data_IF_299981345122
#
_entry.id   IF_299981345122
#
_cell.length_a   1.000
_cell.length_b   1.000
_cell.length_c   1.000
_cell.angle_alpha   90.00
_cell.angle_beta   90.00
_cell.angle_gamma   90.00
#
_symmetry.space_group_name_H-M   'P 1'
#
loop_
_entity.id
_entity.type
_entity.pdbx_description
1 polymer ?
#
# COMPACT_ATOMS: atom_id res chain seq x y z
N UNK A 1 -3.46 44.30 -30.46
CA UNK A 1 -3.82 43.25 -28.93
C UNK A 1 -5.00 42.05 -29.14
N UNK A 2 -6.28 42.08 -30.17
CA UNK A 2 -7.08 41.20 -29.81
C UNK A 2 -6.70 39.81 -30.53
N UNK A 3 -6.03 39.93 -31.63
CA UNK A 3 -5.10 39.07 -32.26
C UNK A 3 -4.18 37.80 -31.24
N UNK A 4 -3.65 38.64 -30.49
CA UNK A 4 -2.56 38.52 -29.61
C UNK A 4 -3.16 37.49 -28.47
N UNK A 5 -4.32 37.69 -28.17
CA UNK A 5 -5.31 37.05 -27.17
C UNK A 5 -5.39 36.30 -27.84
N UNK A 6 -6.61 35.77 -28.87
CA UNK A 6 -6.72 34.38 -30.06
C UNK A 6 -5.80 33.94 -29.96
N UNK A 7 -4.13 34.11 -30.20
CA UNK A 7 -3.57 33.22 -30.33
C UNK A 7 -2.88 32.56 -28.98
N UNK A 8 -2.54 33.71 -27.96
CA UNK A 8 -2.51 32.78 -26.77
C UNK A 8 -3.80 31.83 -25.93
N UNK A 9 -5.23 31.92 -26.53
CA UNK A 9 -5.84 31.46 -26.37
C UNK A 9 -5.87 30.09 -26.69
N UNK A 10 -5.47 30.48 -28.13
CA UNK A 10 -5.76 28.57 -29.10
C UNK A 10 -4.53 28.08 -29.06
N UNK A 11 -3.26 28.14 -27.89
CA UNK A 11 -1.88 28.10 -27.76
C UNK A 11 -2.26 27.36 -26.24
N UNK A 12 -3.37 27.87 -25.81
CA UNK A 12 -3.45 27.28 -24.27
C UNK A 12 -4.90 26.17 -24.10
N UNK A 13 -5.59 26.05 -25.13
CA UNK A 13 -6.21 25.23 -25.62
C UNK A 13 -5.63 23.82 -26.31
N UNK A 14 -5.02 23.84 -27.11
CA UNK A 14 -3.69 23.31 -27.38
C UNK A 14 -2.82 22.50 -26.51
N UNK A 15 -2.45 22.84 -25.51
CA UNK A 15 -1.58 22.29 -24.81
C UNK A 15 -2.74 21.50 -23.60
N UNK A 16 -3.66 22.34 -23.34
CA UNK A 16 -4.81 21.29 -22.56
C UNK A 16 -5.04 20.30 -23.09
N UNK A 17 -4.90 20.21 -24.67
CA UNK A 17 -6.28 19.31 -24.81
C UNK A 17 -4.79 17.84 -25.35
N UNK A 18 -3.50 18.28 -25.38
CA UNK A 18 -2.44 17.28 -25.66
C UNK A 18 -2.20 16.39 -24.33
N UNK A 19 -2.00 17.35 -23.23
CA UNK A 19 -1.93 16.52 -21.75
C UNK A 19 -3.39 15.64 -21.38
N UNK A 20 -4.87 16.41 -22.06
CA UNK A 20 -5.85 15.92 -21.68
C UNK A 20 -5.68 14.33 -22.67
N UNK A 21 -5.35 14.35 -23.68
CA UNK A 21 -5.01 12.81 -24.40
C UNK A 21 -4.10 12.03 -23.74
N UNK A 22 -3.08 13.08 -23.65
CA UNK A 22 -1.94 11.91 -23.03
C UNK A 22 -1.80 11.22 -21.31
N UNK A 23 -2.97 12.06 -20.43
CA UNK A 23 -3.63 11.11 -19.47
C UNK A 23 -4.16 10.52 -19.60
N UNK A 24 -5.35 10.47 -20.27
CA UNK A 24 -6.34 9.52 -21.42
C UNK A 24 -5.29 8.30 -21.60
N UNK A 25 -4.53 8.40 -22.47
CA UNK A 25 -3.75 7.83 -23.01
C UNK A 25 -3.33 6.05 -21.54
N UNK A 26 -2.42 7.23 -20.79
CA UNK A 26 -1.58 6.48 -19.76
C UNK A 26 -2.67 5.82 -18.92
N UNK A 27 -3.95 6.47 -17.95
CA UNK A 27 -4.91 5.44 -17.53
C UNK A 27 -5.60 4.56 -18.39
N UNK A 28 -5.81 4.65 -19.62
CA UNK A 28 -6.25 3.57 -20.37
C UNK A 28 -4.75 2.03 -20.63
N UNK A 29 -3.85 2.49 -21.03
CA UNK A 29 -2.95 1.55 -20.50
C UNK A 29 -2.81 1.04 -20.11
N UNK A 30 -2.69 1.96 -17.96
CA UNK A 30 -2.42 1.22 -16.69
C UNK A 30 -3.67 0.11 -16.47
N UNK A 31 -4.96 0.87 -17.20
CA UNK A 31 -6.33 -0.09 -16.82
C UNK A 31 -6.34 -1.52 -17.78
N UNK A 32 -5.32 -1.57 -18.47
CA UNK A 32 -5.96 -2.38 -19.68
C UNK A 32 -4.45 -3.48 -19.03
N UNK A 33 -3.46 -3.28 -18.50
CA UNK A 33 -2.39 -3.51 -18.06
C UNK A 33 -3.00 -4.01 -16.58
N UNK A 34 -3.51 -3.58 -15.73
CA UNK A 34 -4.66 -4.28 -14.37
C UNK A 34 -5.28 -5.18 -14.48
N UNK A 35 -6.38 -5.00 -16.53
CA UNK A 35 -7.36 -5.61 -16.68
C UNK A 35 -6.52 -7.82 -16.66
N UNK A 36 -5.11 -7.01 -17.52
CA UNK A 36 -4.66 -8.69 -18.00
C UNK A 36 -3.84 -9.47 -16.78
N UNK A 37 -3.57 -8.50 -15.92
CA UNK A 37 -3.02 -8.88 -14.88
C UNK A 37 -4.63 -9.88 -13.67
N UNK A 38 -5.88 -9.07 -13.55
CA UNK A 38 -6.98 -9.72 -12.93
C UNK A 38 -7.16 -10.80 -13.39
N UNK A 39 -7.41 -10.89 -14.90
CA UNK A 39 -7.92 -11.96 -15.57
C UNK A 39 -6.59 -13.18 -15.51
N UNK A 40 -5.78 -12.87 -15.70
CA UNK A 40 -4.26 -14.21 -15.57
C UNK A 40 -4.35 -14.43 -13.54
N UNK A 41 -4.77 -13.72 -12.79
CA UNK A 41 -5.38 -14.25 -11.30
C UNK A 41 -6.43 -14.67 -11.09
N UNK A 42 -7.32 -14.78 -11.98
CA UNK A 42 -8.92 -14.63 -11.81
C UNK A 42 -9.61 -13.62 -10.47
N UNK A 43 -9.09 -12.53 -10.75
CA UNK A 43 -9.42 -11.38 -9.81
C UNK A 43 -10.11 -10.87 -10.48
N UNK A 44 -11.17 -9.99 -9.55
CA UNK A 44 -12.38 -8.85 -9.96
C UNK A 44 -11.34 -7.90 -10.62
N UNK A 45 -11.75 -7.29 -11.37
CA UNK A 45 -11.10 -5.95 -11.92
C UNK A 45 -11.96 -4.34 -11.55
N UNK A 46 -11.89 -3.51 -11.23
CA UNK A 46 -12.78 -2.40 -11.12
C UNK A 46 -12.35 -0.94 -12.29
N UNK A 47 -12.72 -0.92 -13.53
CA UNK A 47 -11.98 -0.34 -14.53
C UNK A 47 -13.02 1.64 -14.21
N UNK A 48 -13.60 1.61 -13.27
CA UNK A 48 -14.11 2.75 -12.61
C UNK A 48 -13.61 3.25 -11.39
N UNK A 49 -12.86 2.56 -11.00
CA UNK A 49 -11.99 3.50 -9.68
C UNK A 49 -11.87 4.34 -9.68
N UNK A 50 -11.92 5.07 -8.48
CA UNK A 50 -12.12 6.53 -8.13
C UNK A 50 -10.42 6.51 -6.96
N UNK A 51 -10.20 7.19 -7.11
CA UNK A 51 -9.09 7.52 -5.99
C UNK A 51 -9.08 7.23 -4.74
N UNK A 52 -8.62 6.03 -4.10
CA UNK A 52 -8.60 5.77 -2.78
C UNK A 52 -9.60 4.11 -3.01
N UNK A 53 -9.87 3.85 -4.33
CA UNK A 53 -10.83 2.71 -4.33
C UNK A 53 -10.27 1.15 -5.05
N UNK A 54 -10.57 0.34 -3.96
CA UNK A 54 -10.06 -1.39 -4.69
C UNK A 54 -10.21 -1.06 -5.99
N UNK A 55 -9.01 -1.51 -6.83
CA UNK A 55 -9.13 -1.93 -8.54
C UNK A 55 -9.12 -2.88 -8.60
N UNK A 56 -8.87 -3.85 -8.23
CA UNK A 56 -8.43 -5.28 -8.26
C UNK A 56 -8.69 -6.42 -6.86
N UNK A 57 -9.61 -7.24 -6.95
CA UNK A 57 -10.13 -8.08 -5.40
C UNK A 57 -10.13 -9.65 -6.05
N UNK A 58 -9.43 -10.28 -5.29
CA UNK A 58 -9.55 -12.07 -5.89
C UNK A 58 -8.61 -12.79 -4.23
N UNK A 59 -8.88 -14.10 -4.77
CA UNK A 59 -7.92 -14.94 -3.61
C UNK A 59 -6.84 -15.52 -4.42
N UNK A 60 -5.89 -16.09 -3.24
CA UNK A 60 -4.50 -16.18 -3.84
C UNK A 60 -4.24 -17.24 -2.57
N UNK A 61 -4.72 -18.67 -2.99
CA UNK A 61 -4.70 -19.47 -1.87
C UNK A 61 -5.87 -19.62 -1.17
N UNK A 62 -5.82 -19.50 0.35
CA UNK A 62 -7.09 -19.21 0.85
C UNK A 62 -6.84 -18.12 1.53
N UNK A 63 -6.28 -16.64 0.99
CA UNK A 63 -6.09 -15.65 1.34
C UNK A 63 -6.75 -14.40 0.48
N UNK A 64 -7.79 -13.48 0.86
CA UNK A 64 -8.14 -12.67 -0.44
C UNK A 64 -7.14 -10.99 -0.62
N UNK A 65 -7.09 -10.83 -1.20
CA UNK A 65 -5.89 -10.41 -2.10
C UNK A 65 -6.28 -9.06 -2.88
N UNK A 66 -6.46 -7.66 -1.92
CA UNK A 66 -6.92 -6.51 -2.67
C UNK A 66 -5.76 -5.69 -3.21
N UNK A 67 -5.73 -4.85 -4.15
CA UNK A 67 -5.42 -4.03 -4.76
C UNK A 67 -5.92 -2.51 -4.89
N UNK A 68 -5.33 -1.76 -4.49
CA UNK A 68 -5.80 -0.07 -4.70
C UNK A 68 -4.78 1.06 -4.49
N UNK A 69 -5.39 2.02 -5.12
CA UNK A 69 -4.68 3.45 -4.99
C UNK A 69 -5.04 4.38 -4.01
N UNK A 70 -4.21 4.96 -3.36
CA UNK A 70 -3.84 5.53 -2.27
C UNK A 70 -3.48 6.92 -2.49
N UNK A 71 -4.23 8.22 -2.28
CA UNK A 71 -3.87 9.56 -2.53
C UNK A 71 -3.98 10.08 -1.18
N UNK A 72 -2.52 10.35 -0.57
CA UNK A 72 -2.49 11.10 0.38
C UNK A 72 -2.54 13.04 0.21
N UNK A 73 -3.16 13.62 0.51
CA UNK A 73 -2.55 14.81 0.79
C UNK A 73 -2.12 15.47 1.69
N UNK A 74 -0.77 16.15 1.19
CA UNK A 74 -0.10 16.95 2.37
C UNK A 74 -0.69 18.29 3.08
N UNK A 75 -0.47 18.74 4.11
CA UNK A 75 -0.94 19.78 4.65
C UNK A 75 0.39 20.67 4.73
N UNK A 76 1.10 20.67 3.74
CA UNK A 76 1.97 21.35 3.64
C UNK A 76 1.86 22.85 2.30
N UNK A 77 2.44 23.94 2.27
CA UNK A 77 2.31 25.12 1.98
C UNK A 77 2.27 24.95 0.41
N UNK A 78 2.65 23.93 -0.14
CA UNK A 78 3.21 23.35 -1.60
C UNK A 78 2.15 22.41 -2.20
N UNK A 79 1.34 22.30 -1.15
CA UNK A 79 0.02 21.06 -1.40
C UNK A 79 -0.21 19.89 -2.32
N UNK A 80 1.26 19.22 -2.41
CA UNK A 80 1.50 18.10 -2.93
C UNK A 80 0.86 16.98 -3.10
N UNK A 81 -0.16 16.41 -3.58
CA UNK A 81 -0.69 14.99 -3.08
C UNK A 81 0.42 13.74 -3.86
N UNK A 82 0.55 13.27 -2.88
CA UNK A 82 1.02 11.81 -3.60
C UNK A 82 0.21 10.45 -3.44
N UNK A 83 0.31 9.61 -4.85
CA UNK A 83 -0.10 8.60 -4.93
C UNK A 83 0.81 7.80 -4.49
N UNK A 84 -0.67 6.72 -3.92
CA UNK A 84 0.22 5.09 -3.70
C UNK A 84 -0.49 3.85 -4.27
N UNK A 85 0.16 2.82 -4.66
CA UNK A 85 -0.47 1.42 -4.97
C UNK A 85 -0.33 0.51 -3.45
N UNK A 86 -1.45 0.35 -3.22
CA UNK A 86 -1.23 -0.61 -2.14
C UNK A 86 -1.55 -1.69 -2.61
N UNK A 87 -1.28 -3.16 -1.83
CA UNK A 87 -1.23 -4.08 -2.34
C UNK A 87 -1.52 -5.26 -0.86
N UNK A 88 -2.51 -5.59 -0.35
CA UNK A 88 -3.23 -6.53 0.79
C UNK A 88 -3.47 -7.56 0.98
N UNK A 89 -3.13 -8.34 1.60
CA UNK A 89 -3.62 -9.82 1.90
C UNK A 89 -4.26 -10.27 3.37
N UNK A 90 -5.48 -10.84 3.10
CA UNK A 90 -6.33 -10.79 4.58
C UNK A 90 -5.56 -11.28 5.08
N UNK A 91 -5.87 -11.87 6.51
CA UNK A 91 -5.54 -12.43 7.48
C UNK A 91 -6.63 -13.41 7.93
N UNK A 92 -6.48 -14.80 7.89
CA UNK A 92 -7.91 -15.30 8.15
C UNK A 92 -8.31 -15.74 9.76
N UNK A 93 -7.47 -15.66 10.55
CA UNK A 93 -7.74 -15.58 11.88
C UNK A 93 -7.13 -14.35 12.37
N UNK A 94 -7.70 -12.82 12.44
CA UNK A 94 -7.57 -12.08 13.27
C UNK A 94 -6.99 -12.12 14.84
N UNK A 95 -5.57 -12.03 15.43
CA UNK A 95 -5.45 -11.97 16.40
C UNK A 95 -6.01 -11.59 17.28
N UNK A 96 -6.67 -10.05 17.55
CA UNK A 96 -7.56 -9.34 18.13
C UNK A 96 -6.55 -8.82 19.29
N UNK A 97 -5.20 -8.59 18.99
CA UNK A 97 -3.99 -8.31 19.76
C UNK A 97 -4.32 -6.51 19.84
N UNK A 98 -4.92 -6.43 18.93
CA UNK A 98 -4.12 -4.67 18.32
C UNK A 98 -3.27 -4.67 17.40
N UNK A 99 -2.77 -5.31 16.86
CA UNK A 99 -1.55 -5.68 16.41
C UNK A 99 -1.16 -4.66 15.34
N UNK A 100 -0.34 -3.79 15.55
CA UNK A 100 0.51 -2.89 14.25
C UNK A 100 2.05 -2.96 14.36
N UNK A 101 1.97 -3.44 13.23
CA UNK A 101 3.43 -3.26 13.02
C UNK A 101 3.42 -2.53 11.61
N UNK A 102 4.44 -1.47 12.00
CA UNK A 102 4.12 -0.18 10.79
C UNK A 102 5.78 0.49 10.73
N UNK A 103 6.70 0.74 9.36
CA UNK A 103 7.81 1.24 9.30
C UNK A 103 8.19 1.96 9.86
N UNK A 104 9.21 2.62 10.93
CA UNK A 104 10.09 3.61 11.19
C UNK A 104 9.34 4.82 10.52
N UNK A 105 9.21 6.07 10.69
CA UNK A 105 9.08 7.61 10.50
C UNK A 105 7.79 7.47 9.74
N UNK A 106 6.57 6.19 9.81
CA UNK A 106 5.64 6.05 8.80
C UNK A 106 4.41 7.24 9.38
N UNK A 107 4.44 7.71 10.43
CA UNK A 107 3.35 8.25 11.46
C UNK A 107 3.19 9.55 11.42
N UNK A 108 4.35 10.17 10.53
CA UNK A 108 4.27 11.61 9.74
C UNK A 108 3.74 11.70 8.41
N UNK A 109 3.27 10.86 7.86
CA UNK A 109 2.26 10.45 6.72
C UNK A 109 1.15 10.52 6.57
N UNK A 110 0.33 10.31 7.25
CA UNK A 110 -1.52 10.52 7.42
C UNK A 110 -2.24 9.04 8.20
N UNK A 111 -1.06 8.41 8.79
CA UNK A 111 -1.82 7.57 9.36
C UNK A 111 -1.85 7.76 10.92
N UNK A 112 -3.15 8.64 10.65
CA UNK A 112 -3.63 9.04 12.09
C UNK A 112 -4.19 7.48 12.87
N UNK A 113 -3.98 6.94 13.29
CA UNK A 113 -4.34 5.87 14.10
C UNK A 113 -5.35 6.59 15.23
N UNK A 114 -6.49 5.97 15.38
CA UNK A 114 -6.95 6.96 16.80
C UNK A 114 -6.20 6.56 17.90
N UNK A 115 -5.98 7.70 18.97
CA UNK A 115 -5.03 7.60 19.99
C UNK A 115 -5.52 6.59 20.84
N UNK A 116 -7.41 6.54 20.33
CA UNK A 116 -7.92 6.37 22.16
C UNK A 116 -8.04 4.24 21.64
N UNK A 117 -7.30 3.79 20.46
CA UNK A 117 -7.36 2.99 20.61
C UNK A 117 -5.74 2.11 20.86
N UNK A 118 -4.56 2.80 20.80
CA UNK A 118 -3.42 2.61 21.45
C UNK A 118 -3.19 2.65 22.24
N UNK A 119 -2.63 2.19 23.64
CA UNK A 119 -1.86 3.00 24.78
C UNK A 119 -0.54 3.56 24.24
N UNK A 120 -0.13 4.48 24.28
CA UNK A 120 0.72 5.37 23.63
C UNK A 120 2.19 5.12 23.82
N UNK A 121 2.61 3.76 24.05
CA UNK A 121 3.81 3.09 24.42
C UNK A 121 4.26 1.97 22.85
N UNK A 122 5.00 2.80 21.82
CA UNK A 122 5.62 1.21 21.71
C UNK A 122 6.34 0.40 22.22
N UNK A 123 5.70 -0.79 21.54
CA UNK A 123 6.63 -2.21 22.29
C UNK A 123 7.74 -2.27 21.62
N UNK A 124 8.77 -3.02 22.80
CA UNK A 124 10.05 -3.08 22.10
C UNK A 124 10.07 -4.68 22.25
N UNK A 125 10.46 -5.51 21.03
CA UNK A 125 10.48 -6.70 20.99
C UNK A 125 11.82 -7.47 21.68
N UNK A 126 12.98 -6.55 21.58
CA UNK A 126 14.37 -7.19 21.80
C UNK A 126 15.08 -7.77 21.02
N UNK A 127 14.84 -7.52 19.34
CA UNK A 127 15.30 -7.90 18.80
C UNK A 127 16.06 -6.44 17.81
N UNK A 128 16.68 -5.98 17.95
CA UNK A 128 17.48 -4.82 17.67
C UNK A 128 16.91 -4.33 16.01
N UNK A 129 17.42 -5.12 15.42
CA UNK A 129 17.44 -5.29 13.47
C UNK A 129 15.82 -4.99 13.34
N UNK A 130 14.85 -5.53 13.90
CA UNK A 130 13.29 -5.55 13.92
C UNK A 130 12.62 -3.78 14.68
N UNK A 131 13.34 -3.82 15.65
CA UNK A 131 13.23 -2.79 16.70
C UNK A 131 13.41 -1.32 16.01
N UNK A 132 14.42 -1.41 15.29
CA UNK A 132 15.38 -0.64 14.70
C UNK A 132 14.12 0.15 13.21
N UNK A 133 14.01 -0.91 12.62
CA UNK A 133 13.21 -0.99 11.43
C UNK A 133 11.68 -0.50 11.64
N UNK A 134 10.86 -1.00 12.60
CA UNK A 134 9.30 -1.42 12.95
C UNK A 134 9.06 -0.79 14.22
N UNK A 135 7.81 0.45 13.94
CA UNK A 135 6.76 0.89 15.38
C UNK A 135 6.01 -0.31 15.45
N UNK A 136 5.94 -0.93 16.48
CA UNK A 136 5.14 -1.86 17.28
C UNK A 136 3.63 -1.77 17.96
N UNK A 137 2.90 -1.17 17.64
CA UNK A 137 1.46 -1.50 18.80
C UNK A 137 0.87 -2.79 18.97
N UNK A 138 0.09 -2.79 20.02
CA UNK A 138 -0.79 -3.09 20.49
C UNK A 138 -1.79 -3.13 21.67
N UNK A 139 -2.75 -3.68 22.30
CA UNK A 139 -3.19 -3.88 23.23
C UNK A 139 -2.88 -5.00 24.64
N UNK A 140 -2.25 -5.73 24.31
CA UNK A 140 -1.44 -5.97 25.29
C UNK A 140 0.28 -6.32 25.12
N UNK A 141 1.47 -5.88 26.05
CA UNK A 141 2.44 -6.14 25.49
C UNK A 141 2.91 -7.55 25.42
N UNK A 142 2.71 -8.40 26.36
CA UNK A 142 3.05 -9.21 26.60
C UNK A 142 2.10 -10.53 25.51
N UNK A 143 1.17 -10.53 24.90
CA UNK A 143 0.69 -11.35 24.13
C UNK A 143 1.09 -10.57 22.61
N UNK A 144 1.29 -9.73 22.75
CA UNK A 144 2.40 -9.16 21.38
C UNK A 144 3.84 -10.14 21.67
N UNK A 145 4.45 -10.04 21.93
CA UNK A 145 5.74 -10.29 22.22
C UNK A 145 5.48 -12.42 22.34
N UNK A 146 4.84 -12.26 23.18
CA UNK A 146 4.58 -14.08 22.48
C UNK A 146 3.99 -14.08 21.23
N UNK A 147 3.25 -13.40 20.65
CA UNK A 147 2.42 -13.43 19.10
C UNK A 147 3.93 -13.68 18.04
N UNK A 148 4.97 -12.43 18.73
CA UNK A 148 5.58 -12.27 17.65
C UNK A 148 7.08 -12.82 17.50
N UNK A 149 6.38 -14.03 17.83
CA UNK A 149 8.10 -15.53 17.56
C UNK A 149 9.08 -14.79 16.89
N UNK A 150 10.49 -15.45 16.71
CA UNK A 150 11.66 -15.42 16.54
C UNK A 150 11.03 -15.67 14.80
N UNK A 151 10.68 -16.97 14.30
CA UNK A 151 10.49 -17.13 13.44
C UNK A 151 9.13 -15.96 12.49
N UNK A 152 8.51 -15.43 12.96
CA UNK A 152 7.38 -14.67 12.46
C UNK A 152 8.15 -13.24 12.12
N UNK A 153 8.95 -12.48 12.90
CA UNK A 153 9.71 -11.91 13.25
C UNK A 153 10.76 -11.73 11.99
N UNK A 154 11.82 -12.91 12.03
CA UNK A 154 12.78 -12.99 10.75
C UNK A 154 11.70 -13.30 9.17
N UNK A 155 10.64 -13.42 9.31
CA UNK A 155 9.88 -13.43 8.23
C UNK A 155 9.41 -12.14 7.86
N UNK A 156 9.29 -11.42 8.63
CA UNK A 156 8.91 -9.80 8.26
C UNK A 156 9.79 -9.27 7.83
N UNK A 157 11.35 -9.38 8.01
CA UNK A 157 12.25 -8.88 7.73
C UNK A 157 13.05 -9.43 6.62
N UNK A 158 12.57 -10.80 6.29
CA UNK A 158 12.99 -11.32 4.72
C UNK A 158 12.11 -10.79 3.53
N UNK A 159 10.55 -10.47 4.44
CA UNK A 159 9.96 -10.17 3.16
C UNK A 159 9.95 -8.30 2.62
N UNK A 160 10.52 -7.64 3.89
CA UNK A 160 10.92 -6.62 3.68
C UNK A 160 12.33 -6.75 2.87
N UNK A 161 13.47 -6.85 3.00
CA UNK A 161 14.71 -7.59 2.27
C UNK A 161 14.07 -7.57 0.82
N UNK A 162 13.20 -8.27 0.63
CA UNK A 162 12.99 -8.50 -0.87
C UNK A 162 11.96 -7.29 -0.93
N UNK A 163 11.60 -7.03 -0.78
CA UNK A 163 11.03 -5.65 -1.33
C UNK A 163 11.42 -4.33 -1.84
N UNK A 164 13.01 -4.59 -0.45
CA UNK A 164 13.62 -3.21 -1.03
C UNK A 164 13.22 -1.94 0.13
N UNK A 165 14.08 -1.17 -0.02
CA UNK A 165 13.58 -0.30 1.38
C UNK A 165 12.94 0.91 0.92
N UNK A 166 12.35 1.00 -0.43
CA UNK A 166 11.71 2.53 -0.53
C UNK A 166 9.98 1.64 -0.58
N UNK A 167 9.45 0.58 -0.15
CA UNK A 167 8.24 -0.06 -0.17
C UNK A 167 8.29 -0.25 1.23
N UNK A 168 7.10 -0.50 1.29
CA UNK A 168 6.60 -0.35 3.39
C UNK A 168 5.70 -1.37 3.59
N UNK A 169 6.19 -2.23 4.16
CA UNK A 169 5.42 -3.14 4.68
C UNK A 169 4.75 -2.65 5.72
N UNK A 170 3.88 -3.21 5.99
CA UNK A 170 3.01 -2.96 7.19
C UNK A 170 2.06 -4.14 7.39
N UNK A 171 1.55 -4.18 8.65
CA UNK A 171 1.39 -5.33 8.92
C UNK A 171 0.14 -5.33 10.17
N UNK A 172 -0.85 -5.69 10.35
CA UNK A 172 -2.09 -5.33 11.41
C UNK A 172 -2.95 -6.49 11.98
N UNK A 173 -3.55 -7.28 12.57
CA UNK A 173 -4.61 -8.17 13.79
C UNK A 173 -5.36 -8.82 11.74
N UNK A 174 -5.48 -8.23 10.97
CA UNK A 174 -6.26 -8.49 9.99
C UNK A 174 -5.85 -8.80 8.58
N UNK A 175 -4.36 -8.09 8.46
CA UNK A 175 -3.86 -7.97 7.09
C UNK A 175 -2.74 -8.06 7.17
N UNK A 176 -1.91 -8.19 5.75
CA UNK A 176 -0.34 -7.53 5.60
C UNK A 176 -0.50 -6.84 4.40
N UNK A 177 0.19 -5.91 4.22
CA UNK A 177 0.21 -4.70 3.08
C UNK A 177 1.38 -4.22 2.89
N UNK A 178 1.60 -3.86 2.03
CA UNK A 178 2.98 -3.17 1.10
C UNK A 178 2.18 -1.66 0.74
N UNK A 179 3.05 -0.50 0.46
CA UNK A 179 2.63 0.70 0.06
C UNK A 179 3.79 0.91 -0.71
N UNK A 180 3.80 1.44 -2.36
CA UNK A 180 4.82 2.09 -3.21
C UNK A 180 4.48 3.15 -3.53
N UNK A 181 5.39 3.84 -3.35
CA UNK A 181 5.15 5.69 -4.08
C UNK A 181 5.15 5.09 -5.62
N UNK A 182 3.96 5.84 -5.98
CA UNK A 182 3.60 5.95 -7.58
C UNK A 182 2.64 5.11 -8.09
N UNK A 183 2.64 5.17 -9.51
CA UNK A 183 1.51 4.32 -10.21
C UNK A 183 2.62 3.11 -10.37
N UNK A 184 2.57 1.61 -10.23
CA UNK A 184 3.50 0.98 -10.76
C UNK A 184 2.71 0.26 -11.99
N UNK A 185 3.10 0.26 -13.14
CA UNK A 185 2.56 -0.13 -14.02
C UNK A 185 3.51 -1.83 -14.30
N UNK A 186 4.38 -2.08 -13.63
CA UNK A 186 4.55 -3.33 -13.42
C UNK A 186 4.06 -4.12 -13.43
N UNK A 187 3.26 -5.16 -13.79
CA UNK A 187 2.50 -6.36 -13.33
C UNK A 187 3.34 -7.52 -12.53
N UNK A 188 4.23 -7.86 -12.58
CA UNK A 188 5.22 -8.48 -12.44
C UNK A 188 5.85 -8.36 -11.23
N UNK A 189 5.83 -7.07 -10.38
CA UNK A 189 5.93 -6.31 -9.64
C UNK A 189 5.06 -6.61 -8.70
N UNK A 190 3.35 -6.28 -8.57
CA UNK A 190 2.39 -6.74 -8.16
C UNK A 190 2.16 -8.28 -8.32
N UNK A 191 2.14 -8.65 -9.26
CA UNK A 191 1.87 -10.12 -9.07
C UNK A 191 3.10 -11.15 -7.88
N UNK A 192 4.06 -9.95 -7.87
CA UNK A 192 5.65 -11.17 -7.04
C UNK A 192 5.12 -10.29 -5.46
N UNK A 193 4.59 -9.24 -5.46
CA UNK A 193 4.63 -8.86 -3.97
C UNK A 193 3.24 -9.21 -3.45
N UNK A 194 1.97 -9.87 -4.55
CA UNK A 194 0.99 -10.63 -3.82
C UNK A 194 1.20 -11.92 -3.11
N UNK A 195 2.25 -12.19 -3.83
CA UNK A 195 2.85 -14.07 -3.44
C UNK A 195 3.66 -13.74 -2.41
N UNK A 196 4.45 -12.84 -1.90
CA UNK A 196 5.19 -12.29 -0.58
C UNK A 196 4.58 -12.06 0.16
N UNK A 197 3.28 -11.39 0.07
CA UNK A 197 2.58 -11.44 1.12
C UNK A 197 1.32 -12.46 1.39
N UNK A 198 1.00 -13.36 0.72
CA UNK A 198 0.55 -14.60 0.75
C UNK A 198 1.76 -15.29 1.61
N UNK A 199 2.43 -15.57 1.37
CA UNK A 199 3.68 -16.49 1.95
C UNK A 199 3.91 -15.93 3.31
N UNK A 200 3.97 -14.62 3.60
CA UNK A 200 3.99 -13.97 4.59
C UNK A 200 2.76 -14.17 5.60
N UNK A 201 1.76 -14.03 5.61
CA UNK A 201 0.17 -14.08 5.63
C UNK A 201 -0.08 -15.21 6.44
N UNK A 202 0.71 -17.23 5.31
CA UNK A 202 0.50 -17.97 6.12
C UNK A 202 1.93 -18.17 6.88
N UNK A 203 2.50 -17.35 7.49
CA UNK A 203 3.89 -17.66 8.33
C UNK A 203 3.02 -17.34 9.84
N UNK A 204 1.88 -16.19 9.78
CA UNK A 204 1.29 -15.86 10.96
C UNK A 204 0.08 -16.68 11.44
N UNK A 205 -0.36 -17.34 10.32
CA UNK A 205 -1.66 -18.29 10.64
C UNK A 205 -0.89 -19.04 11.23
N UNK A 206 0.45 -19.74 10.81
CA UNK A 206 1.01 -21.25 11.44
C UNK A 206 1.33 -21.07 12.79
#
# INVERSE_FOLDING_TARGET
MVADLLCMVGFFATVVLIFSRRAKRFQTNHNRALDALAKHHGFGFNPNHGWNATVMNGTIGKHRCDVSFETVRRRSRRNRSRTYLHVSVSLNGPSQLGLHITPQGFLSEGLQLPDSLTGNQDIIIGEQAFDEKYRIKGFDENAVRAHLTPKRIHAVLQAQASLGPLHRLSLTDQQVSVRFPGLISDMQTISNTAKLLVWLADQFEA
#
